data_IF_921515510240
#
_entry.id   IF_921515510240
#
_cell.length_a   1.000
_cell.length_b   1.000
_cell.length_c   1.000
_cell.angle_alpha   90.00
_cell.angle_beta   90.00
_cell.angle_gamma   90.00
#
_symmetry.space_group_name_H-M   'P 1'
#
loop_
_entity.id
_entity.type
_entity.pdbx_description
1 polymer ?
#
# COMPACT_ATOMS: atom_id res chain seq x y z
N UNK A 1 23.11 15.76 -9.42
CA UNK A 1 23.52 14.48 -8.90
C UNK A 1 22.11 13.80 -8.37
N UNK A 2 21.51 13.53 -9.29
CA UNK A 2 20.27 12.52 -8.64
C UNK A 2 20.64 11.33 -7.59
N UNK A 3 19.55 11.90 -6.37
CA UNK A 3 19.42 10.80 -5.23
C UNK A 3 18.52 9.76 -6.36
N UNK A 4 19.11 8.67 -6.34
CA UNK A 4 18.53 7.12 -6.89
C UNK A 4 17.12 6.82 -6.38
N UNK A 5 16.23 7.58 -5.98
CA UNK A 5 14.83 7.38 -5.95
C UNK A 5 14.39 6.23 -5.67
N UNK A 6 14.59 5.00 -5.09
CA UNK A 6 13.73 3.24 -4.91
C UNK A 6 12.70 3.52 -4.81
N UNK A 7 11.62 3.66 -6.10
CA UNK A 7 10.06 3.26 -5.66
C UNK A 7 9.60 2.10 -5.73
N UNK A 8 9.57 1.53 -4.89
CA UNK A 8 9.08 -0.02 -4.44
C UNK A 8 7.39 0.57 -4.57
N UNK A 9 6.88 0.13 -5.72
CA UNK A 9 5.34 0.94 -5.86
C UNK A 9 4.44 -0.24 -6.21
N UNK A 10 4.57 -1.04 -5.14
CA UNK A 10 3.19 -1.93 -4.58
C UNK A 10 3.49 -2.78 -3.66
N UNK A 11 1.96 -3.19 -3.26
CA UNK A 11 1.95 -4.48 -2.20
C UNK A 11 0.25 -4.96 -3.09
N UNK A 12 1.08 -6.03 -3.45
CA UNK A 12 -0.69 -6.64 -4.41
C UNK A 12 -0.50 -7.80 -3.46
N UNK A 13 -1.93 -8.51 -3.58
CA UNK A 13 -2.31 -9.85 -2.28
C UNK A 13 -3.58 -9.57 -2.57
N UNK A 14 -4.19 -10.84 -2.34
CA UNK A 14 -5.68 -11.07 -2.92
C UNK A 14 -6.36 -10.16 -1.04
N UNK A 15 -7.52 -10.03 -1.31
CA UNK A 15 -8.35 -9.54 -0.59
C UNK A 15 -8.05 -10.37 0.95
N UNK A 16 -7.78 -9.62 2.63
CA UNK A 16 -7.26 -10.71 3.69
C UNK A 16 -6.46 -11.14 3.65
N UNK A 17 -5.03 -10.76 3.38
CA UNK A 17 -3.52 -10.57 3.10
C UNK A 17 -3.20 -9.27 3.89
N UNK A 18 -1.99 -9.31 5.02
CA UNK A 18 -2.15 -8.29 5.91
C UNK A 18 -0.70 -7.48 5.45
N UNK A 19 -1.27 -6.81 4.34
CA UNK A 19 -0.69 -5.57 3.15
C UNK A 19 0.03 -4.45 4.22
N UNK A 20 -1.12 -3.89 4.53
CA UNK A 20 -0.60 -3.03 5.64
C UNK A 20 0.56 -3.43 6.79
N UNK A 21 0.45 -4.77 7.36
CA UNK A 21 1.34 -5.09 7.98
C UNK A 21 3.13 -5.01 7.12
N UNK A 22 2.93 -5.30 6.43
CA UNK A 22 4.27 -5.17 5.25
C UNK A 22 4.72 -3.43 5.17
N UNK A 23 3.82 -3.04 4.70
CA UNK A 23 3.90 -1.26 4.94
C UNK A 23 4.30 -1.06 6.04
N UNK A 24 3.99 -1.09 7.11
CA UNK A 24 4.54 -1.27 8.71
C UNK A 24 5.75 -1.51 8.92
N UNK A 25 6.18 -2.72 8.43
CA UNK A 25 7.50 -2.86 8.73
C UNK A 25 8.27 -2.69 7.79
N UNK A 26 8.20 -2.15 6.72
CA UNK A 26 8.97 -1.44 5.41
C UNK A 26 9.11 0.31 6.26
N UNK A 27 8.29 0.34 6.45
CA UNK A 27 8.43 2.31 7.06
C UNK A 27 8.55 2.12 8.22
N UNK A 28 8.22 1.51 9.31
CA UNK A 28 8.34 1.48 10.68
C UNK A 28 7.08 2.23 11.21
N UNK A 29 6.30 2.63 10.35
CA UNK A 29 4.96 3.71 10.78
C UNK A 29 3.90 2.79 11.31
N UNK A 30 3.00 3.09 12.17
CA UNK A 30 1.52 2.62 12.29
C UNK A 30 0.66 2.86 11.57
N UNK A 31 0.00 1.83 10.95
CA UNK A 31 -1.13 2.06 9.88
C UNK A 31 -2.35 2.11 10.60
N UNK A 32 -3.30 2.32 9.93
CA UNK A 32 -4.27 1.91 10.70
C UNK A 32 -4.28 0.54 10.59
N UNK A 33 -5.28 -0.42 11.78
CA UNK A 33 -4.98 -1.98 11.77
C UNK A 33 -6.94 -2.19 11.83
N UNK A 34 -7.82 -1.44 10.94
CA UNK A 34 -9.06 -2.22 10.85
C UNK A 34 -9.50 -2.91 9.74
N UNK A 35 -9.88 -4.53 9.97
CA UNK A 35 -10.72 -5.28 8.92
C UNK A 35 -11.69 -4.24 8.08
N UNK A 36 -11.88 -4.19 6.77
CA UNK A 36 -12.20 -3.62 5.84
C UNK A 36 -11.86 -2.01 5.94
N UNK A 37 -10.91 -1.27 6.50
CA UNK A 37 -10.44 0.20 5.92
C UNK A 37 -9.54 0.06 5.22
N UNK A 38 -8.34 -0.98 4.67
CA UNK A 38 -6.91 -1.10 3.70
C UNK A 38 -7.69 -1.52 2.42
N UNK A 39 -9.04 -1.67 2.26
CA UNK A 39 -9.61 -1.62 0.64
C UNK A 39 -9.97 -0.58 0.00
N UNK A 40 -10.54 0.78 0.93
CA UNK A 40 -11.63 1.64 0.73
C UNK A 40 -10.74 3.14 0.16
N UNK A 41 -9.48 3.37 -0.29
CA UNK A 41 -8.96 3.79 -0.84
C UNK A 41 -7.29 3.73 -0.94
N UNK A 42 -6.47 4.20 -2.51
CA UNK A 42 -5.43 4.00 -2.58
C UNK A 42 -4.50 4.96 -1.40
N UNK A 43 -3.73 4.45 -0.54
CA UNK A 43 -2.67 5.01 0.24
C UNK A 43 -1.04 4.92 -0.78
N UNK A 44 -0.63 6.26 -0.76
CA UNK A 44 0.57 6.15 -1.23
C UNK A 44 1.38 6.86 0.04
N UNK A 45 2.14 6.24 0.67
CA UNK A 45 2.95 6.55 1.71
C UNK A 45 4.28 6.60 1.30
N UNK A 46 4.94 8.12 1.08
CA UNK A 46 6.43 8.53 0.39
C UNK A 46 7.18 8.62 1.87
N UNK A 47 8.54 7.62 2.10
CA UNK A 47 9.39 8.29 2.90
C UNK A 47 10.54 9.04 2.08
N UNK A 48 10.72 9.95 2.94
CA UNK A 48 11.88 11.08 3.12
C UNK A 48 12.92 11.34 3.69
N UNK A 49 14.03 11.10 3.80
CA UNK A 49 15.01 11.38 4.34
C UNK A 49 15.30 13.04 4.79
N UNK A 50 15.73 13.15 6.19
CA UNK A 50 15.74 13.96 6.74
C UNK A 50 16.77 14.53 7.70
N UNK A 51 17.43 15.40 7.84
CA UNK A 51 18.66 16.13 8.77
C UNK A 51 17.72 16.68 9.94
N UNK A 52 16.19 17.41 10.02
CA UNK A 52 16.02 18.23 10.78
C UNK A 52 14.86 17.23 11.73
N UNK A 53 13.81 17.50 12.20
CA UNK A 53 13.19 17.21 12.72
C UNK A 53 11.74 16.48 12.25
N UNK A 54 11.99 15.26 12.64
CA UNK A 54 11.03 14.21 11.86
C UNK A 54 9.28 14.57 12.14
N UNK A 55 8.53 14.88 10.97
CA UNK A 55 7.03 14.92 10.93
C UNK A 55 6.86 14.13 9.52
N UNK A 56 5.52 14.42 9.64
CA UNK A 56 4.22 13.83 8.05
C UNK A 56 3.23 14.73 8.11
N UNK A 57 3.29 14.72 6.53
CA UNK A 57 2.23 15.27 5.59
C UNK A 57 0.90 14.69 5.65
N UNK A 58 -0.19 14.67 5.38
CA UNK A 58 -1.41 13.72 5.14
C UNK A 58 -2.22 15.11 4.87
N UNK A 59 -2.58 14.12 3.12
CA UNK A 59 -3.97 14.91 2.77
C UNK A 59 -4.85 13.81 1.78
N UNK A 60 -5.63 14.40 1.16
CA UNK A 60 -6.46 13.62 0.13
C UNK A 60 -6.08 14.22 -1.16
N UNK A 61 -6.31 13.11 -2.63
CA UNK A 61 -6.15 13.47 -3.47
C UNK A 61 -7.79 14.46 -4.29
N UNK A 62 -7.98 15.24 -2.95
CA UNK A 62 -9.18 16.03 -3.54
C UNK A 62 -8.88 17.72 -2.81
N UNK A 63 -7.84 17.68 -2.02
CA UNK A 63 -7.57 18.75 -1.54
C UNK A 63 -6.54 19.29 -2.33
N UNK A 64 -6.19 20.18 -1.93
CA UNK A 64 -5.22 21.39 -2.45
C UNK A 64 -4.10 20.78 -1.61
N UNK A 65 -2.68 21.30 -2.29
CA UNK A 65 -1.13 21.11 -1.56
C UNK A 65 -1.32 21.80 -0.17
N UNK A 66 -2.18 23.14 -0.27
CA UNK A 66 -2.65 24.07 0.99
C UNK A 66 -3.48 23.99 2.07
N UNK A 67 -4.05 22.22 1.48
CA UNK A 67 -5.13 22.26 2.65
C UNK A 67 -4.45 20.99 3.44
N UNK A 68 -3.44 20.62 2.81
CA UNK A 68 -2.05 19.31 3.58
C UNK A 68 -2.15 19.60 5.26
N UNK A 69 -2.73 18.48 5.86
CA UNK A 69 -2.55 18.63 7.33
C UNK A 69 -1.10 17.72 7.74
N UNK A 70 -0.44 18.85 8.42
CA UNK A 70 1.17 18.59 8.99
C UNK A 70 0.83 17.65 10.47
N UNK A 71 1.33 16.32 10.45
CA UNK A 71 1.37 16.11 12.04
C UNK A 71 2.68 16.10 12.62
N UNK A 72 3.27 16.90 13.64
CA UNK A 72 4.43 16.80 14.53
C UNK A 72 4.78 15.45 15.23
N UNK A 73 3.79 14.89 15.88
CA UNK A 73 3.78 13.62 16.20
C UNK A 73 4.00 12.54 15.42
N UNK A 74 4.49 11.26 15.02
CA UNK A 74 4.35 10.23 14.27
C UNK A 74 3.02 9.24 14.84
N UNK A 75 2.92 9.26 15.79
CA UNK A 75 1.85 8.60 16.85
C UNK A 75 0.57 9.13 15.73
N UNK A 76 0.40 10.14 15.47
CA UNK A 76 -0.83 10.67 14.67
C UNK A 76 -1.57 10.31 13.86
N UNK A 77 -0.38 9.99 13.15
CA UNK A 77 -0.40 9.03 11.28
C UNK A 77 -1.67 8.49 11.60
N UNK A 78 -1.82 7.18 11.93
CA UNK A 78 -2.75 5.83 12.07
C UNK A 78 -3.88 6.76 12.75
N UNK A 79 -4.32 7.70 13.69
CA UNK A 79 -5.32 8.01 14.06
C UNK A 79 -5.95 9.12 12.57
N UNK A 80 -4.97 10.23 12.17
CA UNK A 80 -5.23 10.60 10.86
C UNK A 80 -5.29 10.38 9.53
N UNK A 81 -4.74 9.40 9.04
CA UNK A 81 -5.17 8.46 8.13
C UNK A 81 -7.05 7.99 8.16
N UNK A 82 -7.41 7.00 9.51
CA UNK A 82 -8.29 6.54 9.93
C UNK A 82 -9.44 8.09 9.42
N UNK A 83 -8.96 9.01 9.73
CA UNK A 83 -9.90 10.11 9.58
C UNK A 83 -10.30 10.32 8.50
N UNK A 84 -9.19 10.27 7.70
CA UNK A 84 -9.27 10.84 6.41
C UNK A 84 -10.13 9.51 5.36
N UNK A 85 -9.75 8.67 5.61
CA UNK A 85 -10.51 7.61 5.33
C UNK A 85 -11.86 7.72 5.28
N UNK A 86 -12.06 8.11 6.83
CA UNK A 86 -13.80 8.39 6.99
C UNK A 86 -14.89 9.30 6.58
N UNK A 87 -13.77 10.39 6.26
CA UNK A 87 -14.55 11.68 5.19
C UNK A 87 -14.76 10.92 3.85
N UNK A 88 -13.56 10.63 3.48
CA UNK A 88 -13.82 10.05 2.19
C UNK A 88 -14.46 9.36 1.27
N UNK A 89 -14.53 8.00 2.32
CA UNK A 89 -15.39 7.02 1.83
C UNK A 89 -16.85 6.94 2.73
N UNK A 90 -16.87 7.42 3.53
CA UNK A 90 -18.49 7.13 4.34
C UNK A 90 -18.38 6.18 5.38
N UNK A 91 -19.43 5.94 5.18
CA UNK A 91 -19.98 4.64 5.95
C UNK A 91 -19.31 3.01 5.36
N UNK A 92 -19.51 1.96 6.12
CA UNK A 92 -18.64 0.82 5.90
C UNK A 92 -17.95 0.30 4.77
N UNK A 93 -18.58 0.31 3.92
CA UNK A 93 -18.49 -0.42 2.83
C UNK A 93 -18.14 0.02 1.43
N UNK A 94 -18.04 1.44 1.10
CA UNK A 94 -17.72 2.27 0.14
C UNK A 94 -16.20 2.45 -0.16
N UNK A 95 -15.72 1.86 -1.27
CA UNK A 95 -14.18 2.51 -1.83
C UNK A 95 -14.35 3.16 -2.72
N UNK A 96 -13.64 4.42 -2.42
CA UNK A 96 -13.22 5.66 -3.14
C UNK A 96 -12.21 5.48 -3.81
N UNK A 97 -12.38 6.49 -5.60
CA UNK A 97 -11.02 6.55 -6.35
C UNK A 97 -10.26 7.68 -5.76
N UNK A 98 -10.77 8.24 -4.37
CA UNK A 98 -9.66 9.14 -3.98
C UNK A 98 -8.44 8.50 -3.10
N UNK A 99 -7.71 9.43 -3.23
CA UNK A 99 -6.19 8.42 -3.36
C UNK A 99 -5.91 9.41 -1.90
N UNK A 100 -5.19 9.16 -1.04
CA UNK A 100 -4.57 9.14 0.14
C UNK A 100 -3.06 9.56 0.15
N UNK A 101 -2.40 10.76 0.11
CA UNK A 101 -1.40 11.42 0.34
C UNK A 101 -0.62 11.21 1.55
N UNK A 102 0.72 10.52 2.11
CA UNK A 102 1.14 10.34 3.41
C UNK A 102 2.83 10.63 3.09
N UNK A 103 3.02 11.82 3.49
CA UNK A 103 4.24 12.07 3.15
C UNK A 103 5.06 12.14 4.41
N UNK A 104 6.27 11.22 4.97
CA UNK A 104 6.65 11.10 5.99
C UNK A 104 7.89 12.08 5.84
N UNK A 105 8.85 12.33 6.74
CA UNK A 105 10.26 12.79 6.67
C UNK A 105 10.43 12.33 8.25
N UNK A 106 11.92 11.68 7.49
CA UNK A 106 12.32 10.40 8.85
C UNK A 106 13.68 10.62 8.50
N UNK A 107 14.25 10.28 9.76
CA UNK A 107 15.76 10.60 9.93
C UNK A 107 16.75 8.99 9.84
N UNK A 108 17.65 8.97 9.54
CA UNK A 108 18.26 7.74 9.17
C UNK A 108 17.71 6.57 8.25
N UNK A 109 17.06 6.77 7.30
CA UNK A 109 16.61 6.24 6.29
C UNK A 109 17.62 6.22 5.21
N UNK A 110 18.36 5.20 4.39
CA UNK A 110 19.02 5.86 3.52
C UNK A 110 18.60 6.23 2.29
N UNK A 111 17.54 6.02 2.34
CA UNK A 111 17.13 6.21 0.66
C UNK A 111 15.66 6.64 0.65
N UNK A 112 15.16 7.56 -0.31
CA UNK A 112 13.85 7.67 -0.30
C UNK A 112 12.95 6.58 -1.10
N UNK A 113 11.59 6.36 -0.28
CA UNK A 113 10.87 4.94 -0.95
C UNK A 113 9.36 5.47 -1.09
N UNK A 114 8.97 4.83 -1.94
CA UNK A 114 7.12 5.21 -2.13
C UNK A 114 6.75 3.89 -1.66
N UNK A 115 5.89 3.81 -1.41
CA UNK A 115 5.46 2.81 -0.78
C UNK A 115 3.88 2.79 -1.63
N UNK A 116 2.71 1.83 -2.47
CA UNK A 116 1.53 2.00 -2.89
C UNK A 116 0.57 1.15 -2.08
N UNK A 117 0.04 1.50 -0.98
CA UNK A 117 -1.17 0.40 -0.30
C UNK A 117 -2.73 0.33 -1.58
N UNK A 118 -2.24 -0.45 -2.53
CA UNK A 118 -3.46 -0.53 -3.13
C UNK A 118 -4.66 -1.54 -2.89
N UNK A 119 -5.92 -1.48 -3.16
CA UNK A 119 -7.22 -2.05 -2.35
C UNK A 119 -7.05 -3.62 -3.04
N UNK A 120 -7.30 -4.76 -2.40
CA UNK A 120 -7.21 -5.98 -2.30
C UNK A 120 -8.49 -6.23 -3.89
N UNK A 121 -7.37 -7.60 -4.68
CA UNK A 121 -8.62 -7.74 -5.47
C UNK A 121 -9.81 -8.56 -4.98
N UNK A 122 -11.40 -7.68 -5.15
CA UNK A 122 -12.33 -9.04 -4.41
C UNK A 122 -12.87 -9.50 -5.99
N UNK A 123 -13.47 -10.91 -6.04
CA UNK A 123 -14.12 -11.71 -6.51
C UNK A 123 -15.52 -11.43 -6.45
N UNK A 124 -15.63 -11.10 -5.32
CA UNK A 124 -17.25 -10.68 -4.78
C UNK A 124 -17.41 -9.52 -4.23
N UNK A 125 -18.31 -8.64 -4.80
CA UNK A 125 -18.76 -7.21 -4.38
C UNK A 125 -19.49 -7.93 -3.15
N UNK A 126 -18.87 -7.26 -1.56
CA UNK A 126 -19.91 -6.81 -0.59
C UNK A 126 -21.21 -6.37 -0.57
N UNK A 127 -22.29 -6.61 -0.49
CA UNK A 127 -23.23 -6.11 -0.27
C UNK A 127 -23.50 -4.43 0.36
N UNK A 128 -23.56 -4.08 -1.24
CA UNK A 128 -23.65 -2.37 -0.53
C UNK A 128 -22.95 -1.80 -1.88
N UNK A 129 -21.53 -2.75 -2.75
CA UNK A 129 -20.48 -2.00 -3.28
C UNK A 129 -21.26 -2.37 -4.93
N UNK A 130 -20.32 -1.24 -5.46
CA UNK A 130 -21.45 -0.73 -6.68
C UNK A 130 -20.81 -2.46 -7.94
N UNK A 131 -21.18 -2.71 -8.85
CA UNK A 131 -21.17 -4.26 -9.51
C UNK A 131 -20.03 -4.09 -10.29
N UNK A 132 -19.20 -2.75 -10.15
CA UNK A 132 -18.11 -2.37 -11.27
C UNK A 132 -16.77 -2.31 -10.81
N UNK A 133 -17.08 -2.42 -8.96
CA UNK A 133 -15.97 -2.12 -8.33
C UNK A 133 -14.74 -3.42 -8.52
N UNK A 134 -14.87 -4.48 -9.44
CA UNK A 134 -13.77 -5.13 -9.77
C UNK A 134 -13.09 -4.50 -10.81
N UNK A 135 -13.46 -3.60 -11.69
CA UNK A 135 -13.19 -3.13 -12.67
C UNK A 135 -12.13 -2.16 -12.45
N UNK A 136 -13.27 -1.44 -11.52
CA UNK A 136 -12.24 -0.07 -11.00
C UNK A 136 -10.81 -0.42 -10.10
N UNK A 137 -11.31 -0.99 -9.66
CA UNK A 137 -9.44 -1.62 -8.39
C UNK A 137 -8.51 -2.05 -9.77
N UNK A 138 -9.14 -3.06 -10.73
CA UNK A 138 -8.18 -3.86 -11.81
C UNK A 138 -7.84 -2.13 -12.73
N UNK A 139 -8.36 -1.09 -12.85
CA UNK A 139 -7.84 -0.28 -13.68
C UNK A 139 -6.94 0.86 -12.59
N UNK A 140 -7.42 0.77 -11.50
CA UNK A 140 -6.65 1.51 -10.38
C UNK A 140 -5.00 1.06 -9.93
N UNK A 141 -4.88 -0.58 -9.68
CA UNK A 141 -3.90 -1.30 -9.86
C UNK A 141 -3.38 -0.99 -11.55
N UNK A 142 -3.81 -1.33 -12.57
CA UNK A 142 -3.20 -1.25 -13.92
C UNK A 142 -2.27 0.18 -13.86
N UNK A 143 -2.53 1.51 -13.31
CA UNK A 143 -2.24 2.60 -13.65
C UNK A 143 -0.75 2.77 -13.08
N UNK A 144 -0.92 2.08 -11.68
CA UNK A 144 0.18 2.09 -10.75
C UNK A 144 1.46 0.77 -11.08
N UNK A 145 1.15 -0.10 -11.98
CA UNK A 145 2.25 -1.59 -12.27
C UNK A 145 2.68 -0.86 -13.99
N UNK A 146 1.88 -0.18 -14.28
CA UNK A 146 2.22 -0.43 -16.23
C UNK A 146 3.38 0.74 -16.25
N UNK A 147 4.06 1.88 -15.08
CA UNK A 147 5.25 2.36 -15.46
C UNK A 147 6.72 1.41 -14.72
N UNK A 148 7.51 1.53 -16.47
CA UNK A 148 8.76 0.43 -16.44
C UNK A 148 9.95 0.87 -14.73
N UNK A 149 9.36 1.56 -14.01
CA UNK A 149 10.28 2.02 -12.88
C UNK A 149 9.26 1.51 -11.51
N UNK A 150 8.14 1.01 -11.55
CA UNK A 150 7.42 0.40 -10.74
C UNK A 150 8.02 -1.24 -10.21
N UNK A 151 8.32 -1.73 -8.73
CA UNK A 151 8.77 -2.31 -8.22
C UNK A 151 7.49 -3.27 -7.45
N UNK A 152 6.93 -4.00 -7.88
CA UNK A 152 5.98 -4.94 -7.16
C UNK A 152 5.90 -5.89 -6.17
N UNK A 153 5.74 -6.03 -5.01
CA UNK A 153 5.27 -6.47 -4.30
C UNK A 153 4.65 -7.86 -3.90
N UNK A 154 4.58 -9.08 -3.86
CA UNK A 154 3.77 -9.76 -4.07
C UNK A 154 3.93 -9.89 -2.29
N UNK A 155 2.45 -9.77 -1.88
CA UNK A 155 1.99 -10.29 -0.12
C UNK A 155 1.45 -12.01 -0.76
N UNK A 156 2.12 -12.93 -0.26
CA UNK A 156 1.13 -14.10 -0.19
C UNK A 156 1.52 -14.63 0.53
N UNK A 157 0.56 -15.69 1.17
CA UNK A 157 0.38 -16.19 2.36
C UNK A 157 1.22 -17.28 2.11
N UNK A 158 1.95 -17.83 3.34
CA UNK A 158 2.98 -19.49 2.62
C UNK A 158 1.94 -20.65 3.03
N UNK A 159 1.07 -20.49 3.20
CA UNK A 159 -0.28 -21.41 2.92
C UNK A 159 -1.02 -21.41 1.63
N UNK A 160 -0.88 -21.04 0.46
CA UNK A 160 -1.05 -20.92 -0.95
C UNK A 160 -0.22 -20.91 -1.61
N UNK A 161 0.10 -21.37 -3.14
CA UNK A 161 0.92 -21.54 -3.75
C UNK A 161 0.69 -20.33 -4.52
N UNK A 162 2.27 -19.95 -4.55
CA UNK A 162 2.19 -18.23 -5.44
C UNK A 162 1.94 -18.61 -7.00
N UNK A 163 1.94 -19.32 -7.44
CA UNK A 163 1.49 -19.58 -8.79
C UNK A 163 0.23 -19.43 -9.56
N UNK A 164 -0.86 -19.56 -8.31
CA UNK A 164 -2.54 -19.61 -8.33
C UNK A 164 -2.85 -18.11 -7.97
N UNK A 165 -1.60 -17.52 -7.07
CA UNK A 165 -2.08 -15.92 -6.56
C UNK A 165 -2.53 -14.79 -7.80
N UNK A 166 -3.42 -14.44 -7.54
CA UNK A 166 -3.73 -13.52 -8.15
C UNK A 166 -3.17 -12.49 -8.52
N UNK A 167 -2.52 -12.13 -7.74
CA UNK A 167 -1.49 -10.63 -7.85
C UNK A 167 -0.17 -10.85 -9.14
N UNK A 168 0.38 -12.52 -9.03
CA UNK A 168 1.25 -12.83 -9.44
C UNK A 168 1.00 -12.95 -10.94
N UNK A 169 -0.32 -13.75 -11.19
CA UNK A 169 -0.97 -13.53 -12.69
C UNK A 169 -1.11 -12.09 -13.31
N UNK A 170 -1.51 -11.39 -12.26
CA UNK A 170 -1.98 -9.94 -12.69
C UNK A 170 -0.62 -9.08 -13.45
N UNK A 171 0.35 -9.16 -12.36
CA UNK A 171 1.82 -8.51 -12.57
C UNK A 171 2.60 -9.38 -13.78
N UNK A 172 2.18 -10.53 -14.19
CA UNK A 172 2.75 -11.53 -14.87
C UNK A 172 2.24 -10.73 -16.80
N UNK A 173 0.76 -10.14 -16.92
CA UNK A 173 0.24 -9.69 -18.08
C UNK A 173 1.44 -7.96 -18.09
N UNK A 174 1.76 -7.50 -17.08
CA UNK A 174 2.60 -5.99 -17.26
C UNK A 174 4.38 -6.67 -17.87
N UNK A 175 4.63 -7.42 -17.08
CA UNK A 175 5.78 -8.09 -16.77
C UNK A 175 6.03 -9.38 -16.52
N UNK A 176 5.79 -10.19 -18.10
CA UNK A 176 6.34 -11.39 -18.16
C UNK A 176 7.24 -11.88 -17.98
N UNK A 177 8.87 -11.10 -17.81
CA UNK A 177 9.82 -11.70 -17.62
C UNK A 177 9.98 -11.60 -15.71
N UNK A 178 9.23 -10.64 -14.98
CA UNK A 178 9.50 -10.86 -13.66
C UNK A 178 10.69 -9.80 -13.79
N UNK A 179 11.24 -9.31 -13.61
CA UNK A 179 12.46 -8.28 -13.99
C UNK A 179 11.98 -7.23 -12.80
N UNK A 180 10.60 -6.75 -12.66
CA UNK A 180 10.13 -5.66 -11.78
C UNK A 180 9.57 -6.48 -10.38
N UNK A 181 9.85 -7.50 -10.40
CA UNK A 181 8.61 -8.12 -9.10
C UNK A 181 9.67 -8.52 -7.92
N UNK A 182 9.49 -8.70 -6.97
CA UNK A 182 9.71 -8.70 -5.15
C UNK A 182 8.71 -9.24 -4.68
N UNK A 183 8.84 -10.87 -4.10
CA UNK A 183 7.83 -11.87 -3.64
C UNK A 183 8.29 -11.43 -2.48
N UNK A 184 7.02 -11.54 -1.34
CA UNK A 184 7.48 -11.30 0.18
C UNK A 184 6.14 -12.40 0.72
N UNK A 185 6.62 -13.37 1.45
CA UNK A 185 5.89 -14.55 1.43
C UNK A 185 5.46 -14.60 2.76
N UNK A 186 4.21 -14.59 3.33
CA UNK A 186 3.96 -13.84 4.99
C UNK A 186 3.74 -15.30 5.36
N UNK A 187 4.20 -16.02 6.48
CA UNK A 187 3.97 -16.88 7.43
C UNK A 187 2.88 -16.46 8.40
N UNK A 188 1.69 -17.05 8.45
CA UNK A 188 0.72 -16.42 9.29
C UNK A 188 0.64 -17.91 9.76
N UNK A 189 1.69 -17.88 10.99
CA UNK A 189 1.40 -18.57 12.35
C UNK A 189 0.84 -18.16 13.10
N UNK A 190 -0.35 -19.49 13.08
CA UNK A 190 -1.66 -19.18 14.41
C UNK A 190 -1.20 -18.67 15.76
N UNK A 191 0.09 -18.90 15.73
CA UNK A 191 0.47 -18.84 17.60
C UNK A 191 1.87 -17.97 17.68
N UNK A 192 2.37 -17.33 16.62
CA UNK A 192 3.23 -16.12 16.99
C UNK A 192 3.63 -15.56 15.67
N UNK A 193 3.55 -14.03 15.85
CA UNK A 193 3.60 -13.04 15.05
C UNK A 193 4.70 -12.63 14.77
N UNK A 194 5.76 -13.08 13.77
CA UNK A 194 6.58 -13.78 13.36
C UNK A 194 6.48 -13.16 11.69
N UNK A 195 6.98 -12.02 10.74
CA UNK A 195 6.84 -12.03 9.40
C UNK A 195 8.16 -12.14 8.92
N UNK A 196 8.19 -13.50 7.82
CA UNK A 196 9.65 -13.66 6.90
C UNK A 196 9.60 -13.16 6.03
N UNK A 197 9.95 -11.90 5.63
CA UNK A 197 10.24 -11.33 4.52
C UNK A 197 11.45 -12.13 3.80
N UNK A 198 11.06 -12.95 2.76
CA UNK A 198 11.82 -13.83 1.67
C UNK A 198 11.83 -12.61 0.62
N UNK A 199 12.68 -11.44 0.46
CA UNK A 199 12.59 -11.23 -0.99
C UNK A 199 13.52 -11.61 -2.02
N UNK A 200 12.79 -12.32 -3.45
CA UNK A 200 12.71 -12.94 -4.31
C UNK A 200 13.62 -12.23 -4.93
N UNK A 201 15.06 -12.05 -5.24
CA UNK A 201 15.35 -10.98 -6.29
C UNK A 201 15.80 -11.81 -7.42
N UNK A 202 15.42 -11.62 -8.68
CA UNK A 202 15.55 -12.68 -9.50
C UNK A 202 17.00 -11.47 -10.96
#
# INVERSE_FOLDING_TARGET
>A
MSADELSIKESIGDQSVDKSSVLEAISGIQLPRAPNICTRCLLELRMKSTTDTEYAIIRSSKCSEDEATTLDDMNEISSAVTRLIGEIAGEETNVSSTSIYLIVYKRNIPYDLTLIGLPGITRKPFPGQAKDIHEHILHLINRYIEPPTAVVLHVIPTSIDFTTSESMKLAKEFDPQCLQQLIAASIIDKYDKGYFFTVIFK
#
